data_IF_104529279953
#
_entry.id   IF_104529279953
#
_cell.length_a   1.000
_cell.length_b   1.000
_cell.length_c   1.000
_cell.angle_alpha   90.00
_cell.angle_beta   90.00
_cell.angle_gamma   90.00
#
_symmetry.space_group_name_H-M   'P 1'
#
loop_
_entity.id
_entity.type
_entity.pdbx_description
1 polymer ?
#
# COMPACT_ATOMS: atom_id res chain seq x y z
N UNK A 1 -14.68 -7.11 11.55
CA UNK A 1 -13.95 -7.06 10.14
C UNK A 1 -14.71 -7.06 9.02
N UNK A 2 -14.45 -5.94 8.36
CA UNK A 2 -15.87 -5.42 7.19
C UNK A 2 -15.65 -6.66 6.60
N UNK A 3 -16.14 -7.52 5.88
CA UNK A 3 -16.21 -8.50 4.55
C UNK A 3 -16.60 -7.94 3.57
N UNK A 4 -14.71 -7.95 2.83
CA UNK A 4 -14.64 -7.44 1.60
C UNK A 4 -15.76 -8.88 0.66
N UNK A 5 -16.45 -8.64 0.08
CA UNK A 5 -17.49 -9.56 -1.13
C UNK A 5 -16.62 -10.46 -1.77
N UNK A 6 -15.65 -9.43 -2.82
CA UNK A 6 -14.94 -9.45 -3.89
C UNK A 6 -14.09 -8.91 -4.21
N UNK A 7 -12.88 -9.49 -4.59
CA UNK A 7 -11.71 -8.70 -5.28
C UNK A 7 -11.98 -7.89 -5.97
N UNK A 8 -12.99 -8.40 -7.51
CA UNK A 8 -13.54 -7.54 -8.04
C UNK A 8 -14.05 -6.23 -8.53
N UNK A 9 -14.81 -6.20 -6.26
CA UNK A 9 -15.93 -5.17 -6.70
C UNK A 9 -14.86 -3.98 -5.73
N UNK A 10 -13.87 -5.09 -4.96
CA UNK A 10 -12.92 -4.00 -4.60
C UNK A 10 -11.75 -3.04 -5.50
N UNK A 11 -11.84 -3.85 -6.23
CA UNK A 11 -10.41 -3.03 -7.41
C UNK A 11 -11.67 -1.96 -8.40
N UNK A 12 -12.37 -2.57 -8.85
CA UNK A 12 -13.43 -1.34 -9.53
C UNK A 12 -13.22 -0.21 -8.26
N UNK A 13 -13.36 -0.44 -7.38
CA UNK A 13 -13.71 0.96 -6.36
C UNK A 13 -12.63 1.82 -6.04
N UNK A 14 -11.39 1.20 -5.80
CA UNK A 14 -9.99 1.55 -5.98
C UNK A 14 -9.84 2.49 -7.24
N UNK A 15 -10.24 1.65 -8.48
CA UNK A 15 -10.08 2.55 -9.68
C UNK A 15 -10.81 3.84 -10.02
N UNK A 16 -11.84 3.57 -9.45
CA UNK A 16 -13.31 4.61 -9.28
C UNK A 16 -12.07 5.71 -8.05
N UNK A 17 -11.35 5.71 -7.83
CA UNK A 17 -10.79 6.79 -7.05
C UNK A 17 -9.62 7.65 -7.63
N UNK A 18 -9.07 6.49 -8.78
CA UNK A 18 -7.47 7.02 -9.27
C UNK A 18 -8.78 8.63 -10.31
N UNK A 19 -7.48 9.48 -9.97
CA UNK A 19 -7.79 10.79 -10.80
C UNK A 19 -7.98 10.39 -12.15
N UNK A 20 -8.13 11.14 -13.46
CA UNK A 20 -8.42 10.90 -14.33
C UNK A 20 -6.94 10.52 -15.24
N UNK A 21 -5.57 11.17 -14.95
CA UNK A 21 -4.71 11.00 -15.80
C UNK A 21 -3.80 9.61 -15.32
N UNK A 22 -3.83 8.86 -13.74
CA UNK A 22 -3.92 7.64 -13.47
C UNK A 22 -5.04 6.03 -13.82
N UNK A 23 -5.92 6.57 -14.46
CA UNK A 23 -6.88 5.59 -14.53
C UNK A 23 -6.41 4.49 -15.41
N UNK A 24 -5.50 5.13 -16.27
CA UNK A 24 -4.90 3.89 -17.50
C UNK A 24 -3.44 3.85 -17.03
N UNK A 25 -3.24 4.17 -15.94
CA UNK A 25 -1.75 3.77 -15.84
C UNK A 25 -1.84 3.10 -14.29
N UNK A 26 -2.32 3.12 -13.50
CA UNK A 26 -2.18 2.02 -12.01
C UNK A 26 -2.80 1.02 -12.73
N UNK A 27 -2.52 0.01 -12.06
CA UNK A 27 -3.63 -1.13 -11.49
C UNK A 27 -2.76 -2.11 -10.47
N UNK A 28 -3.83 -2.05 -10.17
CA UNK A 28 -3.97 -3.45 -9.09
C UNK A 28 -3.95 -4.97 -8.80
N UNK A 29 -3.56 -5.42 -8.46
CA UNK A 29 -3.32 -6.99 -8.65
C UNK A 29 -3.59 -7.70 -7.64
N UNK A 30 -4.29 -8.50 -7.68
CA UNK A 30 -4.30 -9.30 -6.20
C UNK A 30 -4.59 -11.07 -7.03
N UNK A 31 -3.79 -12.08 -6.51
CA UNK A 31 -4.36 -13.64 -7.05
C UNK A 31 -4.99 -14.01 -5.34
N UNK A 32 -6.04 -14.86 -6.01
CA UNK A 32 -6.68 -15.61 -4.89
C UNK A 32 -6.59 -16.93 -5.33
N UNK A 33 -6.16 -17.87 -4.47
CA UNK A 33 -6.42 -19.61 -4.72
C UNK A 33 -7.16 -19.92 -4.38
N UNK A 34 -8.26 -20.05 -4.87
CA UNK A 34 -9.55 -21.14 -4.19
C UNK A 34 -9.69 -22.02 -3.88
N UNK A 35 -8.52 -23.03 -4.55
CA UNK A 35 -8.32 -24.77 -4.45
C UNK A 35 -7.32 -24.48 -3.12
N UNK A 36 -6.76 -23.88 -2.77
CA UNK A 36 -5.98 -24.21 -1.23
C UNK A 36 -6.53 -23.38 -0.31
N UNK A 37 -7.65 -23.39 0.32
CA UNK A 37 -8.05 -23.18 1.75
C UNK A 37 -8.32 -21.53 1.20
N UNK A 38 -8.50 -21.06 0.28
CA UNK A 38 -8.77 -19.83 -0.47
C UNK A 38 -7.80 -18.84 0.06
N UNK A 39 -6.16 -19.56 0.04
CA UNK A 39 -5.39 -18.41 0.23
C UNK A 39 -5.21 -17.26 -0.97
N UNK A 40 -4.88 -16.26 -0.04
CA UNK A 40 -4.16 -15.20 -0.60
C UNK A 40 -3.19 -14.82 -1.70
N UNK A 41 -2.57 -14.84 -2.64
CA UNK A 41 -1.50 -15.44 -3.38
C UNK A 41 -0.88 -13.72 -3.38
N UNK A 42 0.25 -13.56 -3.86
CA UNK A 42 0.90 -12.11 -4.23
C UNK A 42 -0.25 -10.87 -4.65
N UNK A 43 -0.13 -9.73 -4.17
CA UNK A 43 -0.64 -8.45 -4.35
C UNK A 43 0.41 -7.34 -5.00
N UNK A 44 -0.31 -6.33 -5.64
CA UNK A 44 1.00 -5.81 -6.35
C UNK A 44 0.38 -3.90 -6.66
N UNK A 45 1.02 -2.74 -6.71
CA UNK A 45 0.09 -1.56 -6.81
C UNK A 45 1.30 -1.35 -8.26
N UNK A 46 0.80 -1.52 -9.53
CA UNK A 46 1.43 -1.54 -10.94
C UNK A 46 1.70 -0.20 -11.26
N UNK A 47 2.19 0.59 -12.02
CA UNK A 47 2.53 2.10 -13.33
C UNK A 47 2.98 1.79 -14.30
N UNK A 48 1.94 1.62 -15.17
CA UNK A 48 2.62 1.53 -16.70
C UNK A 48 2.98 -0.34 -17.03
N UNK A 49 2.19 -0.82 -16.02
CA UNK A 49 2.45 -2.60 -16.35
C UNK A 49 3.79 -2.87 -15.36
N UNK A 50 4.37 -1.89 -14.39
CA UNK A 50 5.40 -2.15 -13.85
C UNK A 50 5.09 -1.91 -12.41
N UNK A 51 5.44 -3.27 -11.23
CA UNK A 51 5.18 -3.23 -10.17
C UNK A 51 6.16 -2.51 -9.20
N UNK A 52 5.60 -1.55 -8.70
CA UNK A 52 6.20 -0.69 -7.62
C UNK A 52 5.76 -1.02 -6.34
N UNK A 53 4.94 -1.86 -6.01
CA UNK A 53 4.82 -2.29 -4.89
C UNK A 53 4.59 -3.67 -4.86
N UNK A 54 5.40 -4.50 -3.85
CA UNK A 54 5.23 -5.79 -3.66
C UNK A 54 4.20 -6.57 -2.59
N UNK A 55 3.57 -6.90 -2.63
CA UNK A 55 2.76 -7.74 -1.31
C UNK A 55 2.36 -9.36 -1.34
N UNK A 56 3.89 -9.78 -1.07
CA UNK A 56 3.98 -11.13 -0.64
C UNK A 56 4.67 -11.66 0.44
N UNK A 57 3.89 -12.41 0.86
CA UNK A 57 4.59 -13.32 2.10
C UNK A 57 5.87 -14.08 1.90
N UNK A 58 5.78 -14.56 1.07
CA UNK A 58 7.19 -15.39 -0.02
C UNK A 58 8.27 -14.52 -0.11
N UNK A 59 7.83 -13.80 -0.84
CA UNK A 59 8.91 -12.80 -1.01
C UNK A 59 9.44 -11.99 0.51
N UNK A 60 8.85 -11.88 1.70
CA UNK A 60 9.04 -11.43 2.83
C UNK A 60 10.37 -12.51 3.69
N UNK A 61 9.27 -13.77 3.51
CA UNK A 61 10.29 -14.61 4.11
C UNK A 61 11.65 -15.17 3.10
N UNK A 62 11.78 -15.06 1.63
CA UNK A 62 13.32 -14.82 1.48
C UNK A 62 13.80 -13.56 1.46
N UNK A 63 13.56 -12.47 1.91
CA UNK A 63 14.05 -11.47 2.52
C UNK A 63 14.67 -10.97 3.76
N UNK A 64 14.00 -12.75 4.99
CA UNK A 64 14.22 -12.51 6.26
C UNK A 64 13.62 -11.26 7.08
N UNK A 65 11.95 -10.83 6.58
CA UNK A 65 11.51 -9.72 6.72
C UNK A 65 10.13 -10.61 7.64
N UNK A 66 10.04 -11.69 7.17
CA UNK A 66 8.73 -12.42 8.30
C UNK A 66 8.45 -12.22 9.76
N UNK A 67 7.29 -11.86 10.35
CA UNK A 67 7.36 -12.12 11.45
C UNK A 67 8.07 -13.13 12.36
N UNK A 68 7.50 -14.72 11.83
CA UNK A 68 7.63 -15.67 12.08
C UNK A 68 9.12 -16.09 12.11
N UNK A 69 9.93 -15.77 11.30
CA UNK A 69 11.68 -15.62 10.95
C UNK A 69 12.17 -14.85 12.61
N UNK A 70 11.33 -13.92 12.61
CA UNK A 70 11.81 -13.16 14.10
C UNK A 70 11.62 -13.43 15.65
N UNK A 71 10.39 -14.04 15.17
CA UNK A 71 9.99 -15.03 16.52
C UNK A 71 10.94 -16.30 16.73
N UNK A 72 11.21 -16.91 15.42
CA UNK A 72 12.71 -17.90 15.88
C UNK A 72 13.61 -17.82 16.07
N UNK A 73 14.53 -16.31 15.97
CA UNK A 73 15.35 -15.79 16.09
C UNK A 73 15.21 -15.46 18.17
N UNK A 74 14.11 -14.99 18.56
CA UNK A 74 14.03 -14.38 19.72
C UNK A 74 12.37 -14.66 20.28
N UNK A 75 11.88 -16.03 20.53
CA UNK A 75 10.76 -16.09 20.97
C UNK A 75 9.92 -15.41 22.10
N UNK A 76 11.13 -14.83 22.65
CA UNK A 76 10.27 -13.67 24.11
C UNK A 76 9.77 -12.03 23.06
N UNK A 77 9.97 -11.61 22.22
CA UNK A 77 9.74 -10.55 21.66
C UNK A 77 7.97 -10.52 21.41
N UNK A 78 7.82 -9.16 22.04
CA UNK A 78 6.06 -9.15 21.70
C UNK A 78 5.56 -9.03 19.69
N UNK A 79 4.56 -8.84 19.67
CA UNK A 79 3.92 -8.45 18.45
C UNK A 79 4.58 -7.07 17.83
N UNK A 80 4.29 -6.00 18.56
CA UNK A 80 4.47 -5.12 18.37
C UNK A 80 5.91 -4.47 18.44
N UNK A 81 6.46 -5.16 19.30
CA UNK A 81 8.15 -5.08 18.96
C UNK A 81 9.07 -5.69 17.56
N UNK A 82 8.24 -7.09 17.46
CA UNK A 82 8.78 -7.10 16.02
C UNK A 82 8.64 -6.79 14.51
N UNK A 83 7.40 -6.23 14.85
CA UNK A 83 6.74 -4.98 13.90
C UNK A 83 7.66 -4.33 13.85
N UNK A 84 8.23 -2.88 15.16
CA UNK A 84 8.94 -2.05 15.22
C UNK A 84 9.55 -2.24 14.42
N UNK A 85 10.39 -3.27 14.53
CA UNK A 85 12.07 -3.55 14.25
C UNK A 85 11.76 -4.00 13.06
N UNK A 86 10.92 -4.55 12.22
CA UNK A 86 10.61 -5.26 10.51
C UNK A 86 10.19 -3.79 9.51
N UNK A 87 9.16 -3.41 10.41
CA UNK A 87 8.48 -2.20 9.56
C UNK A 87 9.51 -1.43 8.64
N UNK A 88 10.60 -1.01 9.55
CA UNK A 88 11.62 -0.10 8.37
C UNK A 88 12.29 -0.88 7.36
N UNK A 89 12.05 -1.90 7.21
CA UNK A 89 12.56 -3.01 6.32
C UNK A 89 11.82 -2.89 5.25
N UNK A 90 10.12 -3.28 5.68
CA UNK A 90 9.27 -3.50 4.99
C UNK A 90 9.03 -1.85 3.98
N UNK A 91 9.16 -0.89 4.74
CA UNK A 91 9.13 0.49 4.13
C UNK A 91 10.12 0.56 2.91
N UNK A 92 11.28 -0.08 3.46
CA UNK A 92 12.70 0.88 2.37
C UNK A 92 12.50 -0.29 1.28
N UNK A 93 12.15 -1.37 1.59
CA UNK A 93 12.08 -2.69 0.39
C UNK A 93 10.55 -2.69 -0.40
N UNK A 94 10.03 -1.42 0.08
CA UNK A 94 8.18 -1.50 -1.03
C UNK A 94 7.49 -3.31 -0.54
N UNK A 95 8.02 -4.04 0.11
CA UNK A 95 7.63 -5.51 0.18
C UNK A 95 6.77 -5.63 1.62
N UNK A 96 5.63 -6.31 1.56
CA UNK A 96 4.48 -6.28 2.22
C UNK A 96 4.03 -7.56 2.65
N UNK A 97 3.30 -7.94 3.82
CA UNK A 97 2.40 -9.27 3.54
C UNK A 97 1.00 -8.54 2.21
N UNK A 98 0.73 -9.34 1.34
CA UNK A 98 -0.96 -9.53 0.68
C UNK A 98 -2.03 -9.02 1.86
N UNK A 99 -1.77 -9.40 3.11
CA UNK A 99 -2.88 -9.19 3.59
C UNK A 99 -2.81 -7.31 4.26
N UNK A 100 -1.38 -6.80 4.12
CA UNK A 100 -1.61 -5.14 4.07
C UNK A 100 -2.12 -4.41 3.03
N UNK A 101 -2.01 -4.76 1.69
CA UNK A 101 -2.87 -4.37 0.81
C UNK A 101 -4.40 -3.99 1.22
N UNK A 102 -4.84 -4.95 1.18
CA UNK A 102 -6.20 -5.25 1.51
C UNK A 102 -7.09 -4.75 2.93
N UNK A 103 -6.07 -4.55 3.98
CA UNK A 103 -6.64 -4.16 5.00
C UNK A 103 -6.35 -2.24 4.81
N UNK A 104 -5.50 -2.08 4.32
CA UNK A 104 -4.94 -1.11 4.05
C UNK A 104 -5.92 -0.23 2.43
N UNK A 105 -6.63 -0.97 1.29
CA UNK A 105 -7.44 -1.12 0.70
C UNK A 105 -9.28 -0.29 1.43
N UNK A 106 -9.13 -1.48 2.05
CA UNK A 106 -10.90 -1.51 3.41
C UNK A 106 -10.59 -0.50 4.19
N UNK A 107 -9.76 0.15 4.71
CA UNK A 107 -9.78 0.83 5.64
C UNK A 107 -9.65 2.44 4.46
N UNK A 108 -8.88 2.35 3.55
CA UNK A 108 -8.80 3.65 2.45
C UNK A 108 -10.41 4.02 2.22
N UNK A 109 -11.00 3.20 1.56
CA UNK A 109 -12.53 3.26 1.27
C UNK A 109 -13.00 4.11 1.52
N UNK A 110 -13.07 4.06 3.06
CA UNK A 110 -13.97 4.53 3.99
C UNK A 110 -13.91 5.92 4.85
N UNK A 111 -12.09 6.26 4.69
CA UNK A 111 -11.70 7.32 5.24
C UNK A 111 -11.58 8.74 4.33
N UNK A 112 -12.18 9.51 5.24
CA UNK A 112 -11.85 10.80 4.62
C UNK A 112 -10.66 11.11 4.38
N UNK A 113 -10.71 11.85 3.21
CA UNK A 113 -9.25 12.04 1.89
C UNK A 113 -8.24 12.85 2.73
N UNK A 114 -8.65 13.61 3.60
CA UNK A 114 -7.13 14.45 4.30
C UNK A 114 -6.89 13.65 5.63
N UNK A 115 -8.07 12.94 6.23
CA UNK A 115 -6.81 11.56 7.11
C UNK A 115 -6.28 10.39 6.41
N UNK A 116 -6.32 9.83 5.13
CA UNK A 116 -5.66 9.06 4.18
C UNK A 116 -4.54 10.45 4.04
N UNK A 117 -4.30 10.97 3.43
CA UNK A 117 -3.47 11.39 3.34
C UNK A 117 -1.81 12.12 5.02
N UNK A 118 -2.40 11.95 6.02
CA UNK A 118 -2.06 11.87 7.38
C UNK A 118 -1.44 10.87 7.54
N UNK A 119 -2.67 9.46 7.09
CA UNK A 119 -2.01 8.51 7.62
C UNK A 119 -0.67 8.08 7.64
N UNK A 120 -0.30 7.08 8.56
CA UNK A 120 1.19 6.99 8.92
C UNK A 120 1.77 5.36 8.29
N UNK A 121 0.41 5.00 7.88
CA UNK A 121 0.45 4.38 6.67
C UNK A 121 0.91 4.37 5.04
N UNK A 122 1.94 4.25 4.80
CA UNK A 122 2.31 3.92 3.46
C UNK A 122 1.31 4.21 2.21
N UNK A 123 0.82 2.62 2.69
CA UNK A 123 -0.01 2.06 1.72
C UNK A 123 -1.50 3.17 1.43
N UNK A 124 -1.89 3.48 2.36
CA UNK A 124 -2.92 4.22 2.69
C UNK A 124 -2.43 6.03 1.47
N UNK A 125 -1.56 6.31 2.15
CA UNK A 125 -1.00 7.33 1.52
C UNK A 125 -1.16 7.49 0.16
N UNK A 126 -0.57 6.26 -0.10
CA UNK A 126 -0.29 6.31 -1.87
C UNK A 126 -1.69 5.96 -2.76
N UNK A 127 -2.09 5.39 -2.21
CA UNK A 127 -3.59 5.10 -2.48
C UNK A 127 -4.70 6.79 -2.29
N UNK A 128 -4.37 7.76 -1.61
CA UNK A 128 -5.20 9.06 -0.84
C UNK A 128 -4.43 10.16 -2.06
N UNK A 129 -2.55 9.93 -2.42
CA UNK A 129 -2.04 11.02 -3.40
C UNK A 129 -2.71 10.86 -4.80
N UNK A 130 -3.28 9.67 -5.26
CA UNK A 130 -3.47 9.43 -6.64
C UNK A 130 -5.39 9.45 -6.61
N UNK A 131 -5.91 9.82 -5.51
CA UNK A 131 -7.25 9.56 -5.63
C UNK A 131 -7.67 11.23 -6.21
N UNK A 132 -8.60 11.44 -6.87
CA UNK A 132 -9.09 12.49 -7.17
C UNK A 132 -10.07 13.48 -6.41
N UNK A 133 -10.50 12.96 -5.58
CA UNK A 133 -10.65 13.94 -4.73
C UNK A 133 -9.41 15.10 -4.15
N UNK A 134 -8.09 14.23 -4.28
CA UNK A 134 -7.47 15.64 -3.92
C UNK A 134 -7.26 16.96 -4.55
N UNK A 135 -7.72 18.12 -4.13
CA UNK A 135 -7.85 18.93 -5.20
C UNK A 135 -6.36 19.76 -5.73
N UNK A 136 -6.43 20.98 -6.63
CA UNK A 136 -4.97 21.41 -6.79
C UNK A 136 -4.70 22.01 -5.96
N UNK A 137 -5.67 22.56 -4.95
CA UNK A 137 -4.81 23.42 -3.50
C UNK A 137 -4.42 22.70 -3.02
N UNK A 138 -4.69 21.58 -2.60
CA UNK A 138 -3.78 20.52 -1.58
C UNK A 138 -3.10 20.01 -2.22
N UNK A 139 -2.71 19.81 -3.46
CA UNK A 139 -1.58 19.46 -4.37
C UNK A 139 -0.47 20.46 -3.86
N UNK A 140 -0.65 21.63 -4.27
CA UNK A 140 0.10 22.81 -4.13
C UNK A 140 0.62 22.92 -3.24
N UNK A 141 -0.05 22.93 -2.09
CA UNK A 141 0.35 22.46 -0.62
C UNK A 141 1.47 21.71 -0.29
N UNK A 142 0.96 20.38 -0.82
CA UNK A 142 2.01 19.29 -0.47
C UNK A 142 2.97 19.53 -1.12
N UNK A 143 3.32 19.86 -2.10
CA UNK A 143 4.65 20.55 -3.07
C UNK A 143 5.11 21.67 -2.65
N UNK A 144 4.66 22.21 -1.74
CA UNK A 144 5.36 23.45 -1.11
C UNK A 144 5.91 22.84 0.21
N UNK A 145 4.80 22.32 0.93
CA UNK A 145 5.61 21.36 2.29
C UNK A 145 6.95 20.49 1.78
N UNK A 146 6.63 19.97 1.22
CA UNK A 146 7.80 19.03 0.41
C UNK A 146 8.33 17.63 1.32
N UNK A 147 7.05 17.55 2.33
CA UNK A 147 7.26 16.65 3.33
C UNK A 147 7.83 15.11 3.26
N UNK A 148 6.83 15.06 1.52
CA UNK A 148 7.17 13.55 0.71
C UNK A 148 8.38 13.06 0.64
N UNK A 149 9.43 14.35 0.52
CA UNK A 149 10.61 14.08 0.26
C UNK A 149 11.54 13.30 1.21
N UNK A 150 11.23 13.07 2.54
CA UNK A 150 11.76 12.26 3.14
C UNK A 150 10.98 11.12 3.19
N UNK A 151 9.73 10.40 2.35
CA UNK A 151 9.08 9.14 2.60
C UNK A 151 10.42 8.12 2.03
N UNK A 152 9.82 6.83 2.16
CA UNK A 152 11.00 5.80 1.26
C UNK A 152 10.48 6.59 0.35
N UNK A 153 11.78 5.95 -1.18
CA UNK A 153 11.69 6.12 -2.47
C UNK A 153 10.63 5.80 -3.29
N UNK A 154 9.79 4.58 -3.17
CA UNK A 154 8.96 3.87 -4.06
C UNK A 154 7.36 4.76 -3.66
N UNK A 155 7.36 5.35 -2.43
CA UNK A 155 6.14 6.78 -1.84
C UNK A 155 6.54 7.85 -2.34
N UNK A 156 7.39 8.05 -2.53
CA UNK A 156 8.36 9.40 -3.41
C UNK A 156 7.82 9.36 -4.80
N UNK A 157 8.15 8.30 -5.63
CA UNK A 157 7.32 8.23 -6.78
C UNK A 157 5.62 8.49 -7.19
N UNK A 158 4.85 7.89 -6.39
CA UNK A 158 3.56 8.36 -6.40
C UNK A 158 3.21 9.67 -6.20
N UNK A 159 4.36 10.39 -5.47
CA UNK A 159 3.75 12.21 -5.28
C UNK A 159 4.22 12.97 -6.00
N UNK A 160 5.46 11.99 -6.33
CA UNK A 160 6.35 12.91 -7.79
C UNK A 160 5.15 13.09 -9.24
N UNK A 161 5.02 11.60 -9.22
CA UNK A 161 3.60 11.62 -9.73
C UNK A 161 2.46 12.37 -10.28
N UNK A 162 1.69 12.38 -8.94
CA UNK A 162 1.08 13.27 -8.89
C UNK A 162 1.17 15.30 -9.43
N UNK A 163 2.12 15.15 -8.73
CA UNK A 163 2.51 16.85 -8.80
C UNK A 163 2.65 17.16 -9.83
N UNK A 164 3.43 16.25 -10.33
CA UNK A 164 3.77 16.79 -12.44
C UNK A 164 2.84 16.86 -13.34
N UNK A 165 1.73 16.50 -12.83
CA UNK A 165 0.76 16.45 -13.77
C UNK A 165 -0.18 17.62 -14.08
#
# INVERSE_FOLDING_TARGET
MEHYKSWGGLNSQLKGFLCDDLKNRITYFLTRYHKVHDAYGRASICLDKKDLVNFSWAEMCRQDMDMGIAYDKDPFLSDDEVHAQLKPKWDAQATYHEMDFLDAALTFRSMAISNALESENYIIKILAIMDRRVGQRTLRQIAEEGTYRQYPEWVKQFYELRLTQ
#
